data_IF_465013652435
#
_entry.id   IF_465013652435
#
_cell.length_a   1.000
_cell.length_b   1.000
_cell.length_c   1.000
_cell.angle_alpha   90.00
_cell.angle_beta   90.00
_cell.angle_gamma   90.00
#
_symmetry.space_group_name_H-M   'P 1'
#
loop_
_entity.id
_entity.type
_entity.pdbx_description
1 polymer ?
#
# COMPACT_ATOMS: atom_id res chain seq x y z
N UNK A 1 -5.76 6.59 -24.00
CA UNK A 1 -5.21 5.48 -22.66
C UNK A 1 -3.95 6.15 -22.11
N UNK A 2 -2.91 7.06 -22.65
CA UNK A 2 -2.41 6.94 -21.96
C UNK A 2 -2.46 8.40 -21.15
N UNK A 3 -2.68 9.48 -21.81
CA UNK A 3 -3.13 11.05 -21.44
C UNK A 3 -4.08 11.06 -20.21
N UNK A 4 -4.83 9.43 -19.57
CA UNK A 4 -5.54 9.32 -18.61
C UNK A 4 -4.81 8.60 -18.00
N UNK A 5 -3.83 7.49 -18.22
CA UNK A 5 -3.03 7.24 -16.86
C UNK A 5 -2.53 8.26 -16.59
N UNK A 6 -1.65 9.09 -17.13
CA UNK A 6 -0.72 10.35 -16.97
C UNK A 6 -1.44 11.16 -15.66
N UNK A 7 -3.25 11.93 -16.34
CA UNK A 7 -4.10 12.15 -15.60
C UNK A 7 -4.33 11.84 -14.51
N UNK A 8 -4.47 10.09 -14.08
CA UNK A 8 -4.65 9.63 -12.72
C UNK A 8 -3.89 9.85 -11.93
N UNK A 9 -2.37 9.81 -12.46
CA UNK A 9 -1.14 9.78 -11.53
C UNK A 9 -0.58 10.55 -10.57
N UNK A 10 -1.23 12.17 -11.90
CA UNK A 10 -0.59 13.39 -11.20
C UNK A 10 -1.61 13.34 -10.34
N UNK A 11 -3.33 13.01 -10.29
CA UNK A 11 -4.33 13.44 -9.02
C UNK A 11 -3.93 12.52 -8.09
N UNK A 12 -3.20 11.61 -7.97
CA UNK A 12 -2.98 10.63 -6.87
C UNK A 12 -2.00 11.46 -6.47
N UNK A 13 -1.01 11.73 -7.38
CA UNK A 13 0.33 12.60 -6.34
C UNK A 13 0.07 13.54 -5.70
N UNK A 14 -0.81 14.49 -5.68
CA UNK A 14 -1.35 15.80 -5.52
C UNK A 14 -2.28 15.62 -3.99
N UNK A 15 -3.43 14.29 -4.50
CA UNK A 15 -4.15 14.18 -3.54
C UNK A 15 -2.91 13.80 -2.07
N UNK A 16 -1.94 13.08 -2.50
CA UNK A 16 -1.13 12.24 -1.35
C UNK A 16 -0.16 13.72 -0.72
N UNK A 17 0.45 14.56 -1.80
CA UNK A 17 0.78 15.73 -1.43
C UNK A 17 -0.49 16.19 -0.11
N UNK A 18 -1.18 16.56 -0.61
CA UNK A 18 -2.33 17.29 0.00
C UNK A 18 -2.72 16.52 1.76
N UNK A 19 -2.14 15.36 1.41
CA UNK A 19 -2.44 14.23 2.81
C UNK A 19 -1.33 14.78 3.58
N UNK A 20 -0.12 14.59 3.01
CA UNK A 20 1.01 15.31 3.92
C UNK A 20 1.18 16.74 4.41
N UNK A 21 0.51 17.76 3.81
CA UNK A 21 0.34 19.36 3.84
C UNK A 21 -0.34 19.25 5.17
N UNK A 22 -1.84 18.64 5.15
CA UNK A 22 -2.60 18.47 6.58
C UNK A 22 -2.06 17.65 7.67
N UNK A 23 -0.95 16.83 7.66
CA UNK A 23 -0.47 16.36 8.65
C UNK A 23 0.62 17.59 9.12
N UNK A 24 1.25 17.63 8.10
CA UNK A 24 1.81 19.27 8.76
C UNK A 24 1.64 20.57 9.18
N UNK A 25 0.55 20.52 8.61
CA UNK A 25 -0.54 21.76 9.24
C UNK A 25 -0.99 21.37 10.79
N UNK A 26 -1.52 19.76 10.90
CA UNK A 26 -1.88 20.36 11.96
C UNK A 26 -0.69 19.56 13.08
N UNK A 27 0.33 19.68 12.80
CA UNK A 27 1.58 19.64 13.80
C UNK A 27 1.53 17.85 14.16
N UNK A 28 1.13 17.23 13.76
CA UNK A 28 0.84 15.36 13.74
C UNK A 28 2.28 14.94 13.42
N UNK A 29 3.36 15.88 11.83
CA UNK A 29 4.57 15.16 12.08
C UNK A 29 5.49 15.87 12.92
N UNK A 30 5.02 16.18 13.93
CA UNK A 30 6.08 16.80 14.91
C UNK A 30 5.36 16.38 16.21
N UNK A 31 4.93 15.17 16.50
CA UNK A 31 4.22 14.85 17.66
C UNK A 31 5.47 14.05 18.83
N UNK A 32 5.68 14.58 19.73
CA UNK A 32 6.98 13.79 20.14
C UNK A 32 6.66 12.52 20.96
N UNK A 33 4.98 11.81 20.86
CA UNK A 33 5.57 9.98 21.71
C UNK A 33 5.71 9.49 20.66
N UNK A 34 6.67 8.61 20.90
CA UNK A 34 6.93 7.85 20.07
C UNK A 34 5.72 7.27 19.26
N UNK A 35 5.02 6.12 20.15
CA UNK A 35 3.91 5.49 19.55
C UNK A 35 2.88 6.20 18.33
N UNK A 36 2.48 7.18 18.68
CA UNK A 36 1.66 8.18 18.02
C UNK A 36 2.10 8.50 16.36
N UNK A 37 3.87 9.02 16.87
CA UNK A 37 4.99 9.32 15.70
C UNK A 37 4.93 8.49 14.70
N UNK A 38 5.09 7.10 14.98
CA UNK A 38 5.11 6.23 14.06
C UNK A 38 3.72 5.86 13.38
N UNK A 39 2.75 5.39 14.15
CA UNK A 39 1.52 5.81 13.50
C UNK A 39 0.98 6.47 12.70
N UNK A 40 1.05 7.90 13.23
CA UNK A 40 0.90 8.81 12.41
C UNK A 40 1.77 8.97 10.81
N UNK A 41 2.61 8.37 11.18
CA UNK A 41 3.89 8.11 9.80
C UNK A 41 2.77 6.80 8.98
N UNK A 42 3.25 5.52 9.48
CA UNK A 42 2.09 4.83 9.10
C UNK A 42 0.52 5.02 8.28
N UNK A 43 -0.09 6.20 8.74
CA UNK A 43 -1.38 6.28 8.36
C UNK A 43 -0.98 7.26 6.97
N UNK A 44 0.12 8.67 7.29
CA UNK A 44 -0.10 9.61 6.08
C UNK A 44 0.97 9.15 5.16
N UNK A 45 2.18 8.09 5.09
CA UNK A 45 2.78 7.88 4.43
C UNK A 45 2.58 6.52 3.81
N UNK A 46 2.99 5.79 4.63
CA UNK A 46 3.42 4.45 4.42
C UNK A 46 2.40 3.39 3.73
N UNK A 47 1.18 3.67 4.13
CA UNK A 47 -0.39 2.97 3.83
C UNK A 47 -0.55 3.94 2.19
N UNK A 48 -0.87 4.66 2.40
CA UNK A 48 -0.85 5.43 1.01
C UNK A 48 -0.06 5.47 -0.23
N UNK A 49 1.03 4.86 -0.02
CA UNK A 49 2.41 5.04 -0.79
C UNK A 49 1.51 3.09 -1.36
N UNK A 50 1.72 2.34 -0.15
CA UNK A 50 1.23 0.54 -0.58
C UNK A 50 0.21 0.55 -1.50
N UNK A 51 -0.71 1.63 -1.05
CA UNK A 51 -1.74 1.83 -1.85
C UNK A 51 -1.53 2.08 -3.54
N UNK A 52 -0.82 3.14 -4.01
CA UNK A 52 -0.47 3.45 -5.15
C UNK A 52 0.03 2.55 -5.85
N UNK A 53 1.18 1.51 -5.38
CA UNK A 53 1.73 0.92 -5.91
C UNK A 53 0.82 -0.35 -5.90
N UNK A 54 0.12 -0.85 -5.32
CA UNK A 54 -0.19 -2.25 -5.74
C UNK A 54 -1.69 -1.42 -7.15
N UNK A 55 -2.25 -0.22 -6.84
CA UNK A 55 -2.85 0.45 -7.86
C UNK A 55 -1.98 -0.09 -9.30
N UNK A 56 -1.07 0.90 -9.11
CA UNK A 56 -0.39 0.34 -10.52
C UNK A 56 0.13 -1.18 -11.04
N UNK A 57 0.50 -1.69 -9.92
CA UNK A 57 0.19 -3.18 -10.11
C UNK A 57 -1.19 -3.81 -10.40
N UNK A 58 -1.81 -3.19 -10.50
CA UNK A 58 -3.33 -3.69 -10.76
C UNK A 58 -3.18 -3.68 -12.38
N UNK A 59 -3.04 -2.17 -12.28
CA UNK A 59 -3.19 -1.93 -14.07
C UNK A 59 -2.49 -2.63 -15.33
N UNK A 60 -1.34 -2.79 -14.40
CA UNK A 60 0.08 -3.30 -15.47
C UNK A 60 -0.54 -4.76 -15.47
N UNK A 61 -0.99 -6.00 -13.96
CA UNK A 61 -1.19 -6.78 -14.17
C UNK A 61 -2.64 -7.35 -15.13
N UNK A 62 -3.63 -6.72 -15.36
CA UNK A 62 -4.80 -6.51 -15.68
C UNK A 62 -4.35 -6.44 -17.20
N UNK A 63 -3.63 -5.83 -17.67
CA UNK A 63 -2.89 -5.37 -19.15
C UNK A 63 -2.54 -6.56 -19.52
N UNK A 64 -1.75 -6.98 -18.78
CA UNK A 64 -0.68 -8.13 -19.54
C UNK A 64 -1.77 -9.11 -19.64
N UNK A 65 -2.64 -9.61 -18.23
CA UNK A 65 -3.36 -10.50 -18.71
C UNK A 65 -4.95 -11.18 -19.63
N UNK A 66 -5.02 -9.94 -19.83
CA UNK A 66 -6.36 -9.41 -21.05
C UNK A 66 -5.36 -9.38 -22.63
N UNK A 67 -4.11 -9.18 -22.70
CA UNK A 67 -3.32 -8.93 -23.97
C UNK A 67 -3.02 -10.71 -24.24
N UNK A 68 -2.93 -11.41 -22.86
CA UNK A 68 -1.87 -12.64 -23.07
C UNK A 68 -0.75 -12.53 -23.53
N UNK A 69 -0.11 -11.25 -23.32
CA UNK A 69 1.40 -11.41 -23.55
C UNK A 69 1.83 -10.52 -22.82
N UNK A 70 3.03 -10.43 -22.86
CA UNK A 70 4.53 -9.87 -21.42
C UNK A 70 5.35 -9.37 -22.28
N UNK A 71 5.36 -7.90 -22.53
CA UNK A 71 6.63 -7.69 -23.26
C UNK A 71 7.52 -6.86 -22.02
N UNK A 72 9.20 -6.88 -23.15
CA UNK A 72 10.37 -6.12 -22.38
C UNK A 72 9.91 -5.52 -21.22
N UNK A 73 9.11 -4.08 -21.99
CA UNK A 73 8.78 -3.16 -21.02
C UNK A 73 7.85 -3.63 -19.85
N UNK A 74 6.88 -3.73 -20.46
CA UNK A 74 5.63 -4.53 -19.22
C UNK A 74 6.71 -5.18 -18.01
N UNK A 75 6.94 -6.23 -18.25
CA UNK A 75 8.33 -6.89 -17.55
C UNK A 75 9.08 -6.16 -16.65
N UNK A 76 9.51 -4.62 -17.39
CA UNK A 76 10.76 -4.06 -16.31
C UNK A 76 9.61 -3.09 -15.42
N UNK A 77 8.43 -2.10 -16.12
CA UNK A 77 7.40 -2.04 -15.62
C UNK A 77 7.13 -2.51 -14.11
N UNK A 78 6.66 -3.82 -14.45
CA UNK A 78 6.06 -4.66 -13.37
C UNK A 78 7.09 -5.41 -12.05
N UNK A 79 8.23 -5.61 -12.40
CA UNK A 79 9.79 -5.21 -11.59
C UNK A 79 10.13 -4.39 -11.04
N UNK A 80 10.14 -3.05 -11.49
CA UNK A 80 10.24 -2.03 -10.70
C UNK A 80 9.15 -1.45 -9.71
N UNK A 81 8.09 -1.40 -9.81
CA UNK A 81 6.89 -1.76 -9.34
C UNK A 81 6.76 -2.88 -8.13
N UNK A 82 6.81 -3.66 -7.98
CA UNK A 82 6.89 -5.22 -6.92
C UNK A 82 8.17 -4.50 -6.46
N UNK A 83 9.36 -4.21 -6.53
CA UNK A 83 10.67 -3.34 -5.59
C UNK A 83 10.06 -1.99 -4.90
N UNK A 84 9.40 -1.40 -5.36
CA UNK A 84 8.78 -0.35 -4.64
C UNK A 84 8.26 -0.41 -3.90
N UNK A 85 6.92 -1.50 -4.15
CA UNK A 85 5.78 -2.19 -3.08
C UNK A 85 6.80 -2.38 -2.42
N UNK A 86 7.62 -3.79 -2.12
CA UNK A 86 8.47 -3.92 -0.84
C UNK A 86 9.11 -3.26 -0.11
N UNK A 87 9.43 -2.04 -0.80
CA UNK A 87 9.94 -0.69 0.15
C UNK A 87 9.37 -0.44 1.06
N UNK A 88 7.90 0.05 0.37
CA UNK A 88 6.42 0.66 1.04
C UNK A 88 5.83 -0.04 2.21
N UNK A 89 6.25 -1.49 1.89
CA UNK A 89 5.36 -2.40 2.84
C UNK A 89 7.04 -2.52 4.33
N UNK A 90 8.05 -2.59 3.47
CA UNK A 90 9.07 -2.50 5.04
C UNK A 90 9.00 -1.16 5.89
N UNK A 91 8.61 -0.39 5.21
CA UNK A 91 8.42 0.61 5.94
C UNK A 91 7.22 1.06 7.10
N UNK A 92 5.87 0.36 6.41
CA UNK A 92 4.51 -0.20 7.07
C UNK A 92 4.75 -0.81 8.15
N UNK A 93 5.78 -1.59 7.95
CA UNK A 93 6.21 -3.16 9.10
C UNK A 93 7.05 -2.54 10.16
N UNK A 94 7.78 -1.52 9.62
CA UNK A 94 8.76 -0.77 10.51
C UNK A 94 8.01 -0.08 11.22
N UNK A 95 7.01 1.03 11.22
CA UNK A 95 5.84 2.10 11.67
C UNK A 95 5.10 1.00 13.02
N UNK A 96 4.81 0.11 12.36
CA UNK A 96 3.41 -0.44 13.06
C UNK A 96 4.79 -1.12 14.38
N UNK A 97 5.75 -1.66 13.64
CA UNK A 97 6.95 -2.12 15.07
C UNK A 97 7.17 -1.27 15.79
N UNK A 98 7.66 -0.23 15.48
CA UNK A 98 8.19 0.85 16.54
C UNK A 98 7.10 1.62 17.26
N UNK A 99 5.88 1.39 16.86
CA UNK A 99 4.85 1.91 17.60
C UNK A 99 4.67 0.83 18.56
N UNK A 100 4.66 -0.22 18.04
CA UNK A 100 4.25 -1.52 19.54
C UNK A 100 5.12 -1.63 20.58
N UNK A 101 6.21 -1.26 19.98
CA UNK A 101 7.54 -1.08 21.15
C UNK A 101 7.50 0.36 21.87
N UNK A 102 7.12 1.22 21.37
CA UNK A 102 6.70 2.17 21.88
C UNK A 102 5.41 2.05 23.27
N UNK A 103 4.29 1.39 22.43
CA UNK A 103 3.12 1.20 23.26
C UNK A 103 2.98 -0.44 23.29
N UNK A 104 3.43 -0.94 24.42
CA UNK A 104 3.16 -1.76 24.75
C UNK A 104 1.56 -2.48 24.57
N UNK A 105 0.62 -1.63 24.81
CA UNK A 105 -0.69 -1.73 24.99
C UNK A 105 -1.64 -2.01 23.53
N UNK A 106 -0.74 -1.67 22.78
CA UNK A 106 -1.25 -1.83 21.11
C UNK A 106 -0.55 -3.18 20.63
N UNK A 107 0.72 -3.93 20.83
CA UNK A 107 1.04 -4.50 20.66
C UNK A 107 0.34 -5.85 19.77
N UNK A 108 -0.71 -6.00 19.90
CA UNK A 108 -1.15 -7.45 19.87
C UNK A 108 -2.10 -6.83 18.44
N UNK A 109 -2.72 -5.90 18.76
CA UNK A 109 -3.58 -5.25 17.49
C UNK A 109 -2.51 -4.80 16.12
N UNK A 110 -2.05 -4.65 16.29
CA UNK A 110 -0.56 -3.75 15.31
C UNK A 110 0.20 -5.39 15.05
N UNK A 111 0.68 -6.18 15.70
CA UNK A 111 0.57 -7.14 14.88
C UNK A 111 -0.12 -8.17 14.25
N UNK A 112 -1.41 -7.90 14.46
CA UNK A 112 -2.10 -8.57 13.81
C UNK A 112 -2.74 -8.03 12.79
N UNK A 113 -2.58 -6.76 12.39
CA UNK A 113 -2.66 -5.65 11.20
C UNK A 113 -1.72 -6.29 10.15
N UNK A 114 -0.35 -6.25 11.03
CA UNK A 114 0.61 -6.35 10.23
C UNK A 114 0.17 -7.96 9.44
N UNK A 115 0.18 -8.47 10.01
CA UNK A 115 0.01 -9.79 9.53
C UNK A 115 -1.22 -10.09 8.63
N UNK A 116 -2.34 -9.77 8.80
CA UNK A 116 -3.35 -9.23 7.65
C UNK A 116 -2.79 -8.75 6.52
N UNK A 117 -2.43 -7.70 6.69
CA UNK A 117 -1.75 -6.74 5.93
C UNK A 117 -1.09 -7.21 4.51
N UNK A 118 0.22 -8.10 5.28
CA UNK A 118 0.89 -8.52 4.53
C UNK A 118 0.65 -10.23 3.75
N UNK A 119 -0.26 -10.74 4.57
CA UNK A 119 -1.22 -11.76 3.90
C UNK A 119 -1.52 -11.70 2.50
N UNK A 120 -2.58 -10.58 2.76
CA UNK A 120 -3.10 -9.84 1.25
C UNK A 120 -2.21 -9.42 0.29
N UNK A 121 -1.37 -8.40 0.39
CA UNK A 121 -0.23 -8.25 -0.26
C UNK A 121 0.95 -8.79 -1.64
N UNK A 122 1.04 -9.89 0.19
CA UNK A 122 1.80 -11.61 -0.67
C UNK A 122 1.14 -12.28 -1.58
N UNK A 123 -0.42 -12.16 -1.92
CA UNK A 123 -1.18 -13.07 -2.59
C UNK A 123 -0.79 -12.22 -3.70
N UNK A 124 -1.03 -10.80 -4.26
CA UNK A 124 -0.57 -10.20 -5.26
C UNK A 124 1.28 -10.70 -6.01
N UNK A 125 1.47 -10.17 -4.69
CA UNK A 125 3.23 -10.46 -5.09
C UNK A 125 3.24 -11.75 -5.86
N UNK A 126 2.89 -12.64 -5.13
CA UNK A 126 3.05 -14.71 -5.66
C UNK A 126 2.64 -14.48 -6.88
N UNK A 127 1.51 -13.75 -6.88
CA UNK A 127 0.97 -14.12 -8.35
C UNK A 127 1.32 -13.31 -9.46
N UNK A 128 2.50 -12.38 -9.23
CA UNK A 128 2.90 -11.33 -10.63
C UNK A 128 4.50 -12.15 -10.28
N UNK A 129 5.09 -12.78 -9.73
CA UNK A 129 6.45 -13.22 -9.67
C UNK A 129 6.12 -14.68 -10.33
N UNK A 130 4.99 -15.46 -9.85
CA UNK A 130 5.08 -16.66 -9.67
C UNK A 130 4.14 -17.27 -11.15
N UNK A 131 3.39 -16.68 -11.37
CA UNK A 131 2.72 -16.59 -12.61
C UNK A 131 2.95 -15.40 -13.63
N UNK A 132 2.49 -13.97 -14.00
CA UNK A 132 2.43 -13.34 -14.68
C UNK A 132 4.12 -13.04 -15.76
N UNK A 133 5.18 -13.06 -14.78
CA UNK A 133 6.52 -12.87 -15.24
C UNK A 133 6.96 -14.01 -15.64
N UNK A 134 6.52 -15.49 -15.36
CA UNK A 134 7.15 -16.48 -16.17
C UNK A 134 5.80 -16.68 -17.11
N UNK A 135 5.35 -16.02 -17.79
CA UNK A 135 4.48 -16.38 -18.26
C UNK A 135 2.75 -16.93 -18.63
N UNK A 136 2.73 -17.45 -17.38
CA UNK A 136 1.27 -17.89 -17.14
C UNK A 136 0.64 -16.55 -17.01
N UNK A 137 -0.77 -16.82 -18.04
CA UNK A 137 -1.68 -15.97 -18.10
C UNK A 137 -3.28 -16.80 -18.15
N UNK A 138 -3.13 -17.78 -17.49
CA UNK A 138 -4.66 -18.74 -16.99
C UNK A 138 -5.42 -17.53 -16.48
N UNK A 139 -5.03 -17.03 -15.53
CA UNK A 139 -5.79 -16.39 -14.56
C UNK A 139 -7.01 -15.07 -15.52
N UNK A 140 -8.23 -14.76 -15.29
CA UNK A 140 -9.20 -13.75 -16.27
C UNK A 140 -8.76 -12.63 -15.83
N UNK A 141 -8.53 -11.44 -16.20
CA UNK A 141 -8.40 -10.20 -16.24
C UNK A 141 -9.12 -9.55 -14.70
N UNK A 142 -9.93 -9.86 -15.00
CA UNK A 142 -11.14 -9.97 -13.38
C UNK A 142 -10.91 -10.41 -12.25
N UNK A 143 -10.65 -11.51 -12.23
CA UNK A 143 -10.66 -11.87 -10.87
C UNK A 143 -8.79 -11.55 -10.30
N UNK A 144 -7.73 -11.02 -11.34
CA UNK A 144 -7.11 -10.42 -10.65
C UNK A 144 -7.06 -9.01 -10.48
N UNK A 145 -8.01 -8.04 -11.12
CA UNK A 145 -8.13 -7.08 -10.99
C UNK A 145 -8.54 -6.67 -8.98
N UNK A 146 -9.73 -8.14 -8.94
CA UNK A 146 -10.93 -8.03 -7.76
C UNK A 146 -9.83 -8.36 -6.62
N UNK A 147 -8.46 -9.34 -6.92
CA UNK A 147 -7.99 -9.50 -5.87
C UNK A 147 -6.87 -8.32 -5.57
N UNK A 148 -6.16 -7.72 -6.22
CA UNK A 148 -5.68 -6.20 -5.86
C UNK A 148 -6.40 -5.60 -5.46
N UNK A 149 -7.90 -4.98 -5.82
CA UNK A 149 -9.06 -4.18 -5.12
C UNK A 149 -8.96 -4.53 -3.67
N UNK A 150 -9.38 -5.78 -3.12
CA UNK A 150 -8.96 -6.32 -2.06
C UNK A 150 -7.98 -6.13 -1.22
N UNK A 151 -6.79 -6.12 -1.57
CA UNK A 151 -5.59 -5.80 -0.71
C UNK A 151 -5.57 -4.00 -0.85
N UNK A 152 -5.98 -3.81 -1.83
CA UNK A 152 -5.80 -2.13 -1.40
C UNK A 152 -7.48 -1.22 -0.96
N UNK A 153 -8.20 -1.96 -0.91
CA UNK A 153 -9.60 -1.57 0.07
C UNK A 153 -9.07 -2.23 1.68
N UNK A 154 -8.23 -2.86 1.51
CA UNK A 154 -7.97 -3.37 3.08
C UNK A 154 -6.69 -2.76 4.02
N UNK A 155 -6.20 -1.76 2.51
CA UNK A 155 -4.91 -0.83 3.03
C UNK A 155 -5.80 0.21 3.94
N UNK A 156 -6.69 0.64 3.31
CA UNK A 156 -7.73 2.01 3.76
C UNK A 156 -8.54 1.46 4.78
N UNK A 157 -9.02 0.58 4.70
CA UNK A 157 -10.04 0.42 5.67
C UNK A 157 -9.30 -0.13 6.91
N UNK A 158 -8.36 -0.59 6.89
CA UNK A 158 -7.42 -0.93 8.55
C UNK A 158 -6.98 0.93 8.38
N UNK A 159 -6.59 1.12 8.23
CA UNK A 159 -6.06 2.62 8.18
C UNK A 159 -6.95 3.54 8.99
N UNK A 160 -8.25 3.42 8.40
CA UNK A 160 -9.43 4.56 8.75
C UNK A 160 -10.17 3.53 10.27
N UNK A 161 -10.21 2.81 10.56
CA UNK A 161 -10.92 1.85 11.22
C UNK A 161 -10.28 1.33 12.35
N UNK A 162 -8.52 1.09 12.38
CA UNK A 162 -7.82 0.54 13.44
C UNK A 162 -6.31 2.01 13.61
N UNK A 163 -5.98 2.03 12.66
CA UNK A 163 -5.06 3.02 13.22
C UNK A 163 -5.42 4.78 13.33
N UNK A 164 -6.19 4.99 12.71
CA UNK A 164 -6.86 6.33 12.91
C UNK A 164 -7.48 6.71 14.39
N UNK A 165 -8.96 5.60 14.88
CA UNK A 165 -8.72 5.39 15.88
C UNK A 165 -7.89 5.21 17.01
N UNK A 166 -7.13 4.72 17.05
CA UNK A 166 -5.73 4.41 17.62
C UNK A 166 -5.17 6.03 18.06
N UNK A 167 -4.69 6.42 16.96
CA UNK A 167 -3.94 7.68 17.27
C UNK A 167 -4.63 8.94 17.69
N UNK A 168 -5.78 8.99 17.37
CA UNK A 168 -6.85 9.67 17.95
C UNK A 168 -6.93 9.81 19.38
N UNK A 169 -7.20 8.36 20.39
CA UNK A 169 -6.89 8.21 21.38
C UNK A 169 -5.85 8.69 21.71
N UNK A 170 -4.35 8.71 21.43
CA UNK A 170 -2.73 8.70 21.75
C UNK A 170 -3.07 10.06 21.98
N UNK A 171 -3.06 11.23 21.28
CA UNK A 171 -3.44 12.36 20.93
C UNK A 171 -4.17 13.66 22.15
N UNK A 172 -4.61 12.48 23.11
CA UNK A 172 -5.51 13.21 24.09
C UNK A 172 -5.01 13.40 25.03
#
# INVERSE_FOLDING_TARGET
QRESVVAHTRLVAKAMEALHDLGDDGGLSLDPSADSFYLIGGVLHSLPDVGERLGRLRALGTGVLSSKALGDQQRYDISVQLGELQLALHAVNENLHRAAVANPGLKSSLERLEKEFNAQTNKVVEHLREKILKGDFEMAPQAYFDTVTVAIEMSFAKSYDELIPAVQTLLK
#
